data_IF_954368947776
#
_entry.id   IF_954368947776
#
_cell.length_a   1.000
_cell.length_b   1.000
_cell.length_c   1.000
_cell.angle_alpha   90.00
_cell.angle_beta   90.00
_cell.angle_gamma   90.00
#
_symmetry.space_group_name_H-M   'P 1'
#
loop_
_entity.id
_entity.type
_entity.pdbx_description
1 polymer ?
#
# COMPACT_ATOMS: atom_id res chain seq x y z
N UNK A 1 2.08 -8.32 7.20
CA UNK A 1 0.79 -8.64 6.80
C UNK A 1 -0.18 -9.40 8.19
N UNK A 2 -0.22 -10.75 7.44
CA UNK A 2 -0.66 -11.54 8.43
C UNK A 2 -0.65 -11.72 9.72
N UNK A 3 0.78 -11.81 10.30
CA UNK A 3 1.49 -12.10 11.77
C UNK A 3 0.82 -10.67 12.40
N UNK A 4 1.01 -9.86 11.86
CA UNK A 4 0.30 -7.90 12.34
C UNK A 4 -1.28 -7.89 12.74
N UNK A 5 -2.07 -8.42 11.27
CA UNK A 5 -3.09 -8.77 11.93
C UNK A 5 -3.68 -9.77 12.53
N UNK A 6 -3.05 -10.83 12.69
CA UNK A 6 -3.67 -11.45 13.64
C UNK A 6 -2.47 -10.83 15.31
N UNK A 7 -1.86 -10.12 15.53
CA UNK A 7 -1.42 -9.36 16.44
C UNK A 7 -2.59 -8.42 17.13
N UNK A 8 -3.34 -7.68 15.90
CA UNK A 8 -4.13 -6.77 16.73
C UNK A 8 -5.50 -7.59 16.67
N UNK A 9 -5.47 -8.50 15.76
CA UNK A 9 -7.20 -8.60 16.12
C UNK A 9 -7.58 -9.53 17.08
N UNK A 10 -6.73 -10.64 17.68
CA UNK A 10 -6.94 -11.67 18.88
C UNK A 10 -6.22 -10.56 20.13
N UNK A 11 -5.65 -9.14 19.94
CA UNK A 11 -5.39 -8.22 21.06
C UNK A 11 -3.87 -9.19 21.63
N UNK A 12 -3.11 -9.81 20.65
CA UNK A 12 -2.21 -10.82 21.39
C UNK A 12 -0.66 -9.92 22.23
N UNK A 13 -0.78 -8.50 21.77
CA UNK A 13 0.26 -7.02 22.08
C UNK A 13 1.69 -8.22 22.11
N UNK A 14 1.56 -8.56 21.19
CA UNK A 14 3.51 -8.92 20.81
C UNK A 14 3.95 -7.58 19.86
N UNK A 15 5.13 -7.39 20.72
CA UNK A 15 5.43 -6.28 19.89
C UNK A 15 6.46 -6.38 19.12
N UNK A 16 7.01 -8.04 18.87
CA UNK A 16 7.75 -8.19 17.58
C UNK A 16 6.49 -8.74 16.38
N UNK A 17 5.20 -8.93 16.49
CA UNK A 17 4.84 -9.24 15.16
C UNK A 17 4.03 -8.03 14.63
N UNK A 18 4.00 -6.77 15.80
CA UNK A 18 3.61 -5.62 15.31
C UNK A 18 4.98 -5.03 14.19
N UNK A 19 5.94 -4.93 15.02
CA UNK A 19 7.03 -4.54 14.33
C UNK A 19 7.54 -5.03 12.97
N UNK A 20 7.15 -6.51 12.87
CA UNK A 20 7.30 -7.39 11.89
C UNK A 20 6.64 -7.05 10.33
N UNK A 21 5.23 -6.60 11.05
CA UNK A 21 4.72 -6.07 10.08
C UNK A 21 4.68 -5.00 9.18
N UNK A 22 5.03 -3.93 10.02
CA UNK A 22 5.54 -1.92 9.33
C UNK A 22 6.23 -2.18 8.16
N UNK A 23 6.90 -3.47 7.53
CA UNK A 23 7.63 -3.53 6.27
C UNK A 23 6.47 -2.98 5.01
N UNK A 24 5.81 -4.62 5.50
CA UNK A 24 4.56 -4.73 5.09
C UNK A 24 3.77 -3.82 3.59
N UNK A 25 3.49 -2.74 4.04
CA UNK A 25 2.97 -1.60 3.02
C UNK A 25 3.98 -1.07 2.53
N UNK A 26 4.81 -0.93 2.39
CA UNK A 26 6.18 -0.53 1.96
C UNK A 26 6.57 -1.15 0.88
N UNK A 27 6.46 -2.30 0.93
CA UNK A 27 7.26 -3.45 -0.08
C UNK A 27 5.95 -3.99 -0.77
N UNK A 28 4.98 -4.00 -0.50
CA UNK A 28 3.60 -4.01 -1.78
C UNK A 28 3.16 -2.58 -2.42
N UNK A 29 3.92 -1.67 -2.43
CA UNK A 29 3.56 -0.50 -2.43
C UNK A 29 5.07 -0.39 -3.74
N UNK A 30 5.97 -0.71 -3.51
CA UNK A 30 6.92 -0.83 -4.56
C UNK A 30 6.66 -2.10 -5.73
N UNK A 31 6.07 -3.27 -5.27
CA UNK A 31 5.69 -4.35 -6.14
C UNK A 31 4.84 -3.67 -7.07
N UNK A 32 3.45 -2.94 -6.50
CA UNK A 32 2.59 -2.22 -7.08
C UNK A 32 2.77 -1.21 -8.09
N UNK A 33 4.16 -0.36 -7.72
CA UNK A 33 4.23 0.62 -8.41
C UNK A 33 5.30 0.31 -9.75
N UNK A 34 6.12 -1.00 -9.42
CA UNK A 34 6.65 -2.35 -10.88
C UNK A 34 5.72 -2.49 -11.44
N UNK A 35 4.47 -2.70 -10.66
CA UNK A 35 3.63 -3.55 -11.78
C UNK A 35 2.91 -2.42 -12.76
N UNK A 36 2.78 -1.36 -12.31
CA UNK A 36 2.25 -0.51 -12.82
C UNK A 36 3.19 0.20 -13.96
N UNK A 37 4.48 0.60 -13.58
CA UNK A 37 5.66 0.62 -14.58
C UNK A 37 5.66 0.17 -16.37
N UNK A 38 5.17 -1.28 -16.06
CA UNK A 38 4.83 -1.81 -17.23
C UNK A 38 4.57 -2.08 -18.22
N UNK A 39 3.19 -1.03 -17.65
CA UNK A 39 2.29 -0.42 -18.92
C UNK A 39 2.77 0.76 -19.13
N UNK A 40 2.54 1.37 -20.41
CA UNK A 40 2.61 2.70 -20.63
C UNK A 40 1.52 3.62 -20.32
N UNK A 41 0.28 3.55 -19.68
CA UNK A 41 -0.54 3.68 -19.04
C UNK A 41 -1.04 3.40 -18.07
N UNK A 42 -1.44 3.47 -16.82
CA UNK A 42 -2.45 3.17 -15.67
C UNK A 42 -3.86 2.73 -16.09
N UNK A 43 -4.00 1.29 -16.35
CA UNK A 43 -5.30 0.75 -17.11
C UNK A 43 -6.34 0.93 -16.45
N UNK A 44 -7.64 1.77 -16.60
CA UNK A 44 -8.64 1.74 -15.57
C UNK A 44 -9.60 0.88 -15.46
N UNK A 45 -9.46 -0.57 -16.12
CA UNK A 45 -10.21 -1.35 -15.73
C UNK A 45 -9.38 -1.85 -14.50
N UNK A 46 -8.14 -1.98 -14.70
CA UNK A 46 -7.43 -2.34 -13.51
C UNK A 46 -7.60 -1.73 -11.84
N UNK A 47 -7.60 -0.45 -11.93
CA UNK A 47 -8.27 0.68 -10.58
C UNK A 47 -9.85 0.44 -10.25
N UNK A 48 -10.76 -0.22 -11.45
CA UNK A 48 -11.80 -0.59 -11.01
C UNK A 48 -12.15 -2.04 -10.44
N UNK A 49 -11.40 -2.91 -10.68
CA UNK A 49 -10.83 -3.64 -10.05
C UNK A 49 -10.46 -3.67 -8.53
N UNK A 50 -9.58 -2.91 -8.41
CA UNK A 50 -9.06 -2.52 -7.12
C UNK A 50 -10.14 -1.57 -6.21
N UNK A 51 -11.20 -1.02 -7.17
CA UNK A 51 -11.99 -0.51 -5.88
C UNK A 51 -13.33 -1.53 -5.62
N UNK A 52 -13.72 -2.35 -6.51
CA UNK A 52 -14.31 -3.61 -6.48
C UNK A 52 -13.83 -4.29 -5.54
N UNK A 53 -12.66 -4.61 -5.55
CA UNK A 53 -11.81 -5.50 -3.93
C UNK A 53 -12.19 -4.80 -3.24
N UNK A 54 -11.53 -3.19 -3.15
CA UNK A 54 -11.91 -2.45 -2.16
C UNK A 54 -13.33 -2.60 -1.49
N UNK A 55 -14.51 -2.61 -1.97
CA UNK A 55 -15.64 -2.80 -1.28
C UNK A 55 -15.82 -4.17 -0.72
N UNK A 56 -15.56 -5.52 -1.76
CA UNK A 56 -15.65 -6.66 -1.17
C UNK A 56 -14.63 -7.02 0.17
N UNK A 57 -13.32 -6.47 -0.02
CA UNK A 57 -12.67 -6.27 1.75
C UNK A 57 -13.02 -5.68 2.65
N UNK A 58 -13.80 -4.33 2.54
CA UNK A 58 -14.27 -3.82 3.77
C UNK A 58 -15.43 -4.74 4.62
N UNK A 59 -16.02 -5.78 3.78
CA UNK A 59 -16.93 -6.28 4.72
C UNK A 59 -16.09 -7.43 5.42
N UNK A 60 -14.62 -7.91 4.85
CA UNK A 60 -13.68 -8.93 5.87
C UNK A 60 -13.23 -8.06 6.66
N UNK A 61 -12.75 -6.43 6.39
CA UNK A 61 -12.11 -5.94 7.11
C UNK A 61 -13.13 -5.13 8.84
N UNK A 62 -14.32 -4.69 8.41
CA UNK A 62 -15.26 -4.54 9.69
C UNK A 62 -15.50 -6.20 10.45
N UNK A 63 -15.73 -7.47 9.90
CA UNK A 63 -15.82 -8.83 10.20
C UNK A 63 -14.16 -8.84 11.14
N UNK A 64 -13.13 -8.30 10.51
CA UNK A 64 -12.03 -8.59 11.53
C UNK A 64 -12.16 -7.64 12.58
N UNK A 65 -13.03 -6.38 13.18
CA UNK A 65 -12.77 -5.71 14.32
C UNK A 65 -12.02 -4.18 14.00
N UNK A 66 -11.94 -4.50 12.84
CA UNK A 66 -11.87 -2.97 12.58
C UNK A 66 -12.66 -1.45 12.03
N UNK A 67 -12.76 -0.01 12.08
CA UNK A 67 -13.74 0.25 12.09
C UNK A 67 -14.45 0.76 10.80
N UNK A 68 -15.79 0.21 10.84
CA UNK A 68 -16.28 0.18 9.05
C UNK A 68 -16.13 1.58 8.67
N UNK A 69 -16.15 2.83 9.03
CA UNK A 69 -16.08 3.69 8.25
C UNK A 69 -14.62 4.67 7.70
N UNK A 70 -13.44 3.55 8.18
CA UNK A 70 -12.19 3.80 7.73
C UNK A 70 -12.03 2.69 6.82
N UNK A 71 -11.83 2.99 5.40
CA UNK A 71 -11.40 2.62 4.44
C UNK A 71 -10.10 1.45 4.29
N UNK A 72 -10.15 0.21 4.04
CA UNK A 72 -8.85 -0.81 3.90
C UNK A 72 -7.95 -0.51 3.01
N UNK A 73 -6.81 -1.03 3.51
CA UNK A 73 -5.78 -0.29 2.36
C UNK A 73 -5.88 -0.76 0.56
N UNK A 74 -7.08 -1.09 0.29
CA UNK A 74 -7.31 -1.59 -0.79
C UNK A 74 -7.69 -0.23 -1.69
N UNK A 75 -8.59 0.35 -0.84
CA UNK A 75 -8.95 1.86 -1.08
C UNK A 75 -7.95 2.86 -1.32
N UNK A 76 -6.90 2.84 -0.65
CA UNK A 76 -5.70 3.59 -0.61
C UNK A 76 -5.13 3.17 -2.15
N UNK A 77 -4.37 2.27 -2.29
CA UNK A 77 -4.14 1.89 -4.11
C UNK A 77 -4.95 2.18 -4.72
N UNK A 78 -6.65 1.94 -4.92
CA UNK A 78 -7.59 2.51 -5.85
C UNK A 78 -7.52 4.08 -5.95
N UNK A 79 -7.47 4.78 -4.52
CA UNK A 79 -7.42 6.16 -4.61
C UNK A 79 -6.26 6.68 -5.33
N UNK A 80 -4.91 6.06 -5.28
CA UNK A 80 -3.27 6.43 -5.67
C UNK A 80 -3.48 5.90 -6.97
N UNK A 81 -4.06 5.06 -7.73
CA UNK A 81 -3.91 4.77 -8.96
C UNK A 81 -4.97 5.84 -9.94
N UNK A 82 -5.96 5.96 -9.30
CA UNK A 82 -7.34 7.07 -10.34
C UNK A 82 -6.83 8.36 -10.32
N UNK A 83 -5.83 9.15 -9.04
CA UNK A 83 -5.48 10.33 -8.91
C UNK A 83 -4.24 10.13 -9.85
N UNK A 84 -3.29 8.86 -9.83
CA UNK A 84 -2.44 9.17 -11.10
C UNK A 84 -2.65 9.11 -12.13
N UNK A 85 -4.00 8.42 -12.38
CA UNK A 85 -4.12 8.42 -13.74
C UNK A 85 -4.49 9.63 -14.51
N UNK A 86 -5.56 10.79 -13.53
CA UNK A 86 -6.11 12.04 -13.67
C UNK A 86 -5.45 12.73 -13.65
N UNK A 87 -3.92 12.97 -13.17
CA UNK A 87 -2.58 13.57 -13.37
C UNK A 87 -2.08 13.18 -14.85
N UNK A 88 -2.08 12.06 -15.20
CA UNK A 88 -1.42 12.37 -16.42
C UNK A 88 -2.07 12.50 -18.06
N UNK A 89 -3.58 12.67 -17.34
CA UNK A 89 -3.81 13.69 -18.68
C UNK A 89 -4.52 15.01 -18.54
N UNK A 90 -4.03 15.94 -17.50
CA UNK A 90 -3.69 16.94 -17.88
C UNK A 90 -4.96 18.24 -17.79
N UNK A 91 -6.18 17.40 -17.32
CA UNK A 91 -7.37 18.40 -17.77
C UNK A 91 -7.92 18.82 -16.27
N UNK A 92 -8.71 20.39 -16.15
CA UNK A 92 -8.94 21.09 -15.20
C UNK A 92 -10.07 20.30 -14.01
N UNK A 93 -10.72 19.78 -14.78
CA UNK A 93 -11.50 19.06 -14.45
C UNK A 93 -11.33 17.76 -14.09
N UNK A 94 -10.31 16.92 -14.30
CA UNK A 94 -9.69 15.62 -13.68
C UNK A 94 -8.51 16.30 -12.51
N UNK A 95 -8.08 16.86 -12.71
CA UNK A 95 -7.07 18.00 -11.46
C UNK A 95 -7.85 18.16 -10.11
N UNK A 96 -9.54 18.71 -10.68
CA UNK A 96 -10.31 18.83 -9.58
C UNK A 96 -11.03 17.49 -9.44
N UNK A 97 -10.96 16.71 -9.85
CA UNK A 97 -11.82 15.86 -9.22
C UNK A 97 -10.39 14.86 -8.45
N UNK A 98 -9.28 14.90 -8.75
CA UNK A 98 -8.50 14.33 -8.32
C UNK A 98 -7.82 14.80 -6.64
N UNK A 99 -7.68 16.23 -6.48
CA UNK A 99 -7.95 17.31 -5.37
C UNK A 99 -9.41 16.74 -4.48
N UNK A 100 -10.53 16.24 -5.00
CA UNK A 100 -11.84 16.47 -4.49
C UNK A 100 -11.72 14.70 -3.74
N UNK A 101 -11.16 13.84 -4.73
CA UNK A 101 -11.24 12.57 -4.41
C UNK A 101 -9.97 12.36 -2.74
N UNK A 102 -8.86 12.91 -2.97
CA UNK A 102 -7.74 12.70 -1.78
C UNK A 102 -8.71 13.42 -0.33
N UNK A 103 -9.26 14.57 -0.91
CA UNK A 103 -10.02 15.70 -0.11
C UNK A 103 -11.14 14.31 0.74
N UNK A 104 -11.46 13.80 0.23
CA UNK A 104 -12.31 12.92 0.72
C UNK A 104 -12.26 11.38 1.29
N UNK A 105 -10.76 10.95 0.94
CA UNK A 105 -10.00 9.81 1.39
C UNK A 105 -9.58 10.37 2.55
N UNK A 106 -9.45 11.12 2.79
CA UNK A 106 -8.39 12.02 3.93
C UNK A 106 -8.89 11.08 5.12
N UNK A 107 -10.11 11.94 5.72
CA UNK A 107 -10.91 11.38 7.00
C UNK A 107 -10.97 9.40 6.99
N UNK A 108 -11.30 9.07 6.10
CA UNK A 108 -11.51 7.80 5.57
C UNK A 108 -10.01 6.99 5.69
N UNK A 109 -8.57 7.62 5.74
CA UNK A 109 -7.54 6.55 5.70
C UNK A 109 -6.72 6.34 7.04
N UNK A 110 -7.68 6.61 8.14
CA UNK A 110 -7.08 6.41 9.58
C UNK A 110 -5.97 5.14 9.35
N UNK A 111 -6.66 4.04 9.12
CA UNK A 111 -6.24 3.02 9.44
C UNK A 111 -5.36 2.14 8.06
N UNK A 112 -5.31 3.14 7.02
CA UNK A 112 -4.80 2.71 5.83
C UNK A 112 -3.62 3.99 5.53
N UNK A 113 -2.84 4.43 6.29
CA UNK A 113 -1.52 5.59 6.15
C UNK A 113 -1.98 7.17 5.97
N UNK A 114 -2.70 7.28 5.47
CA UNK A 114 -3.68 8.64 5.12
C UNK A 114 -2.23 9.52 3.87
N UNK A 115 -2.14 10.37 4.03
CA UNK A 115 -1.35 10.96 2.83
C UNK A 115 -0.29 10.62 3.15
N UNK A 116 0.43 9.91 4.06
CA UNK A 116 2.12 8.91 4.46
C UNK A 116 1.92 7.89 2.93
N UNK A 117 0.68 7.00 3.10
CA UNK A 117 0.27 6.25 2.34
C UNK A 117 0.34 6.20 1.04
N UNK A 118 -0.67 7.57 0.37
CA UNK A 118 -0.43 8.22 -1.21
C UNK A 118 0.52 8.66 -1.17
N UNK A 119 1.60 9.35 -0.31
CA UNK A 119 2.87 9.32 -0.89
C UNK A 119 4.02 8.24 -1.25
N UNK A 120 3.94 7.28 -0.34
CA UNK A 120 4.53 5.89 -0.56
C UNK A 120 4.23 5.35 -2.08
N UNK A 121 2.95 5.57 -2.55
CA UNK A 121 2.50 5.01 -3.74
C UNK A 121 2.96 5.44 -4.70
N UNK A 122 2.85 7.23 -4.55
CA UNK A 122 3.26 7.89 -6.14
C UNK A 122 4.72 7.86 -6.34
N UNK A 123 5.47 7.69 -5.15
CA UNK A 123 7.16 7.46 -5.06
C UNK A 123 7.53 6.43 -5.62
N UNK A 124 6.94 5.50 -5.38
CA UNK A 124 6.85 3.86 -5.72
C UNK A 124 6.84 3.60 -7.04
N UNK A 125 5.34 4.44 -7.57
CA UNK A 125 5.25 4.12 -9.00
C UNK A 125 6.14 5.14 -9.81
N UNK A 126 6.30 6.28 -9.57
CA UNK A 126 7.71 7.52 -10.14
C UNK A 126 8.71 6.62 -10.31
N UNK A 127 9.26 5.96 -9.30
CA UNK A 127 10.31 5.41 -8.82
C UNK A 127 10.86 4.23 -10.38
N UNK A 128 9.77 3.85 -10.95
CA UNK A 128 9.88 2.46 -11.83
C UNK A 128 9.98 3.38 -12.80
N UNK A 129 9.72 4.56 -12.84
CA UNK A 129 8.97 5.28 -14.55
C UNK A 129 10.21 6.26 -14.54
N UNK A 130 11.05 6.45 -13.75
CA UNK A 130 12.20 7.64 -13.63
C UNK A 130 12.83 7.39 -14.44
N UNK A 131 13.72 7.86 -15.67
CA UNK A 131 14.77 8.13 -16.55
C UNK A 131 16.18 8.05 -16.15
N UNK A 132 15.98 9.61 -15.30
CA UNK A 132 17.77 9.91 -15.37
C UNK A 132 17.79 9.84 -14.05
N UNK A 133 19.28 9.54 -13.81
CA UNK A 133 19.49 9.23 -12.43
C UNK A 133 19.66 9.81 -11.07
N UNK A 134 19.45 11.58 -11.72
CA UNK A 134 19.31 12.24 -10.29
C UNK A 134 17.79 12.44 -9.87
N UNK A 135 17.02 12.07 -10.57
CA UNK A 135 15.69 11.58 -10.49
C UNK A 135 15.71 10.20 -9.49
N UNK A 136 15.96 9.11 -10.30
CA UNK A 136 16.10 8.35 -9.65
C UNK A 136 16.65 8.45 -7.92
N UNK A 137 17.49 9.12 -7.69
CA UNK A 137 18.47 9.22 -6.40
C UNK A 137 17.18 9.94 -5.42
N UNK A 138 16.59 11.03 -6.49
CA UNK A 138 15.78 11.79 -5.60
C UNK A 138 14.40 11.22 -5.28
N UNK A 139 14.33 10.19 -5.99
CA UNK A 139 12.94 9.28 -5.57
C UNK A 139 12.94 7.75 -4.27
N UNK A 140 14.60 7.60 -4.68
CA UNK A 140 15.14 7.14 -3.57
C UNK A 140 14.99 7.27 -2.21
N UNK A 141 15.74 8.84 -2.02
CA UNK A 141 15.85 9.91 -0.81
C UNK A 141 14.62 9.69 0.16
N UNK A 142 13.59 10.21 -1.03
CA UNK A 142 12.27 10.46 -0.73
C UNK A 142 11.62 9.25 -0.24
N UNK A 143 11.79 7.60 -0.37
CA UNK A 143 11.61 6.51 -0.02
C UNK A 143 12.02 6.48 1.23
N UNK A 144 13.47 6.45 1.39
CA UNK A 144 13.93 6.49 2.81
C UNK A 144 13.09 7.59 3.80
N UNK A 145 12.84 8.78 3.62
CA UNK A 145 12.24 9.36 4.66
C UNK A 145 10.72 8.94 4.53
N UNK A 146 9.95 8.75 3.86
CA UNK A 146 8.43 8.29 3.80
C UNK A 146 7.93 7.26 4.42
N UNK A 147 9.11 6.07 4.37
CA UNK A 147 8.66 4.62 4.67
C UNK A 147 8.83 4.95 6.59
N UNK A 148 10.08 5.57 7.46
CA UNK A 148 9.30 5.72 8.70
C UNK A 148 8.65 7.29 8.76
N UNK A 149 8.11 7.54 8.25
CA UNK A 149 6.78 8.64 8.10
C UNK A 149 5.48 7.88 8.31
N UNK A 150 5.55 6.54 7.59
CA UNK A 150 3.90 6.05 7.70
C UNK A 150 3.87 5.27 9.16
N UNK A 151 4.92 5.12 10.02
CA UNK A 151 5.01 4.60 11.02
C UNK A 151 5.33 5.36 12.61
N UNK A 152 5.48 6.68 12.06
CA UNK A 152 6.58 7.45 13.48
C UNK A 152 5.28 8.03 14.34
N UNK A 153 4.25 8.07 13.93
CA UNK A 153 2.46 8.63 14.33
C UNK A 153 2.16 7.55 15.81
N UNK A 154 3.35 6.33 15.32
CA UNK A 154 2.87 5.17 15.63
C UNK A 154 3.86 4.74 16.70
N UNK A 155 5.53 4.95 16.55
CA UNK A 155 6.38 4.98 16.91
C UNK A 155 7.57 5.01 16.68
N UNK A 156 9.03 5.51 17.27
CA UNK A 156 10.41 5.01 16.46
C UNK A 156 10.35 4.03 16.67
N UNK A 157 10.04 3.14 17.26
CA UNK A 157 10.67 1.76 17.02
C UNK A 157 9.81 1.44 15.16
N UNK A 158 8.25 1.45 15.79
CA UNK A 158 7.79 1.25 14.12
C UNK A 158 8.11 1.65 12.75
N UNK A 159 8.66 2.92 12.79
CA UNK A 159 9.62 3.65 11.61
C UNK A 159 10.80 3.21 11.81
N UNK A 160 11.90 2.98 12.12
CA UNK A 160 13.14 2.08 12.08
C UNK A 160 12.53 0.50 11.74
N UNK A 161 11.80 -0.10 12.62
CA UNK A 161 11.43 -1.37 12.08
C UNK A 161 10.55 -1.15 10.56
N UNK A 162 9.68 -0.16 10.08
CA UNK A 162 9.45 -0.68 8.91
C UNK A 162 10.66 -0.37 7.94
N UNK A 163 11.53 0.56 8.01
CA UNK A 163 13.01 0.94 7.50
C UNK A 163 13.39 -0.21 6.73
N UNK A 164 14.18 -1.08 7.83
CA UNK A 164 14.65 -1.52 8.48
C UNK A 164 14.18 -2.63 7.53
N UNK A 165 13.01 -3.54 7.71
CA UNK A 165 12.27 -4.69 7.11
C UNK A 165 12.50 -4.38 5.39
N UNK A 166 12.18 -3.30 5.11
CA UNK A 166 11.99 -2.68 3.42
C UNK A 166 13.52 -2.62 2.89
N UNK A 167 13.91 -2.47 3.98
CA UNK A 167 15.44 -2.02 2.93
C UNK A 167 16.16 -3.45 2.84
N UNK A 168 16.23 -3.89 3.53
CA UNK A 168 16.56 -5.86 3.76
C UNK A 168 16.38 -6.36 2.83
N UNK A 169 14.86 -6.54 2.67
CA UNK A 169 13.83 -7.31 1.97
C UNK A 169 14.03 -6.81 0.59
N UNK A 170 14.39 -5.66 0.04
CA UNK A 170 14.62 -4.78 -1.39
C UNK A 170 16.23 -5.30 -1.67
N UNK A 171 17.13 -5.26 -0.83
CA UNK A 171 18.67 -5.65 -0.41
C UNK A 171 18.87 -6.93 -1.22
N UNK A 172 17.95 -7.99 -0.27
CA UNK A 172 17.91 -9.42 -0.63
C UNK A 172 17.66 -9.64 -1.80
N UNK A 173 16.70 -9.17 -2.41
CA UNK A 173 15.71 -9.42 -3.60
C UNK A 173 17.10 -8.73 -4.72
N UNK A 174 17.38 -7.96 -4.65
CA UNK A 174 18.35 -7.35 -5.45
C UNK A 174 19.28 -8.16 -5.80
N UNK A 175 20.33 -8.71 -4.28
CA UNK A 175 21.17 -9.90 -4.43
C UNK A 175 21.15 -11.28 -5.35
N UNK A 176 19.72 -11.40 -5.43
CA UNK A 176 19.41 -12.67 -4.98
C UNK A 176 19.32 -12.51 -6.86
N UNK A 177 19.56 -11.60 -7.92
CA UNK A 177 19.63 -11.16 -9.05
C UNK A 177 18.80 -11.92 -10.36
N UNK A 178 17.63 -12.31 -9.41
CA UNK A 178 16.96 -13.47 -10.55
C UNK A 178 15.75 -12.61 -10.57
N UNK A 179 15.35 -11.56 -11.64
CA UNK A 179 14.03 -12.13 -12.43
C UNK A 179 12.85 -13.58 -12.26
N UNK A 180 12.30 -13.98 -11.33
CA UNK A 180 10.93 -14.73 -11.58
C UNK A 180 10.05 -14.74 -11.74
N UNK A 181 9.55 -15.52 -12.90
CA UNK A 181 8.49 -15.74 -13.17
C UNK A 181 7.39 -15.40 -11.89
N UNK A 182 6.38 -14.55 -12.55
CA UNK A 182 5.44 -14.12 -11.42
C UNK A 182 4.55 -15.46 -11.25
N UNK A 183 4.86 -15.63 -9.52
CA UNK A 183 4.60 -16.55 -9.20
C UNK A 183 3.00 -17.74 -8.71
N UNK A 184 2.46 -15.95 -8.46
CA UNK A 184 1.10 -15.95 -8.38
C UNK A 184 0.24 -15.25 -8.90
N UNK A 185 -1.06 -15.75 -8.87
CA UNK A 185 -2.26 -15.00 -10.00
C UNK A 185 -2.48 -13.37 -10.00
N UNK A 186 -2.70 -12.69 -11.11
CA UNK A 186 -3.37 -11.23 -11.48
C UNK A 186 -3.68 -11.06 -9.95
N UNK A 187 -4.81 -11.48 -9.70
CA UNK A 187 -5.43 -10.64 -8.11
C UNK A 187 -5.17 -11.84 -6.79
N UNK A 188 -4.36 -12.16 -7.00
CA UNK A 188 -3.82 -13.00 -5.41
C UNK A 188 -3.91 -11.82 -4.27
N UNK A 189 -3.19 -10.88 -4.34
CA UNK A 189 -3.05 -10.10 -3.51
C UNK A 189 -4.65 -9.75 -3.20
N UNK A 190 -5.70 -8.83 -3.41
CA UNK A 190 -6.47 -8.75 -3.18
C UNK A 190 -7.83 -9.95 -2.61
N UNK A 191 -7.32 -10.96 -3.21
CA UNK A 191 -8.15 -12.31 -2.85
C UNK A 191 -7.80 -12.55 -1.52
N UNK A 192 -6.24 -12.44 -1.10
CA UNK A 192 -5.81 -13.42 -0.34
C UNK A 192 -5.83 -12.13 0.95
N UNK A 193 -5.97 -10.70 0.82
CA UNK A 193 -6.31 -9.64 1.63
C UNK A 193 -7.52 -10.32 2.25
N UNK A 194 -8.89 -9.44 1.15
CA UNK A 194 -9.61 -10.17 1.86
C UNK A 194 -10.19 -11.49 2.57
N UNK A 195 -9.52 -13.02 1.83
CA UNK A 195 -9.80 -13.81 2.74
C UNK A 195 -9.47 -14.28 4.06
N UNK A 196 -7.97 -13.54 4.20
CA UNK A 196 -7.33 -13.82 5.55
C UNK A 196 -8.21 -13.03 6.46
N UNK A 197 -8.43 -11.78 6.14
CA UNK A 197 -9.18 -10.77 7.15
C UNK A 197 -10.53 -11.62 7.67
N UNK A 198 -11.63 -11.87 6.71
CA UNK A 198 -12.35 -12.65 6.70
C UNK A 198 -12.36 -13.89 7.89
N UNK A 199 -11.13 -14.67 7.77
CA UNK A 199 -10.67 -15.78 8.50
C UNK A 199 -10.38 -15.38 9.98
N UNK A 200 -9.43 -14.38 9.68
CA UNK A 200 -9.28 -14.08 11.32
C UNK A 200 -10.32 -13.54 12.31
N UNK A 201 -11.41 -12.45 11.16
CA UNK A 201 -12.74 -12.26 12.06
C UNK A 201 -13.31 -13.01 12.62
N UNK A 202 -14.11 -14.25 11.53
CA UNK A 202 -14.31 -14.94 12.18
C UNK A 202 -13.95 -16.15 13.26
N UNK A 203 -12.75 -16.32 13.19
CA UNK A 203 -11.50 -16.82 14.95
C UNK A 203 -11.63 -15.95 15.82
N UNK A 204 -11.73 -14.82 15.31
CA UNK A 204 -12.42 -13.98 16.82
C UNK A 204 -13.87 -13.79 17.24
N UNK A 205 -14.65 -14.38 16.60
CA UNK A 205 -15.86 -14.06 17.11
C UNK A 205 -16.15 -15.47 18.17
#
# INVERSE_FOLDING_TARGET
MVLDHINLIFQLKQEWMFLAGRGAFPLFALVWGLNLSRHAHIRQPAINRLWGWGIIAQFAYYLAGFPWYEGNILFAFAVAAQVLTWCETRSGWRTAAAILLMALWGPLSGTSYGIAGLLMLAVSNRLYRAEDRAERLALVACLLAVIPALNLATSDAAAVAGLVMTVLTVGLVLCAGKSLPRFWPGDFFPTFYACHLAVLGVLAL
#
